data_IF_222640528524
#
_entry.id   IF_222640528524
#
_cell.length_a   1.000
_cell.length_b   1.000
_cell.length_c   1.000
_cell.angle_alpha   90.00
_cell.angle_beta   90.00
_cell.angle_gamma   90.00
#
_symmetry.space_group_name_H-M   'P 1'
#
loop_
_entity.id
_entity.type
_entity.pdbx_description
1 polymer ?
#
# COMPACT_ATOMS: atom_id res chain seq x y z
N UNK A 1 -4.49 41.94 71.32
CA UNK A 1 -5.12 41.72 70.14
C UNK A 1 -3.90 42.47 69.30
N UNK A 2 -2.70 41.99 68.14
CA UNK A 2 -2.12 42.08 67.66
C UNK A 2 -2.12 41.26 66.51
N UNK A 3 -2.81 41.11 65.13
CA UNK A 3 -2.34 40.07 64.04
C UNK A 3 -1.01 40.14 63.38
N UNK A 4 -0.65 38.52 63.15
CA UNK A 4 -0.03 38.24 62.07
C UNK A 4 0.84 38.41 61.47
N UNK A 5 2.26 38.19 61.43
CA UNK A 5 3.41 38.50 60.68
C UNK A 5 3.24 37.49 59.46
N UNK A 6 3.09 37.88 58.05
CA UNK A 6 3.08 36.98 56.76
C UNK A 6 4.75 37.28 56.24
N UNK A 7 5.30 36.30 56.55
CA UNK A 7 6.81 35.98 55.56
C UNK A 7 6.02 35.92 54.28
N UNK A 8 6.68 36.63 53.14
CA UNK A 8 6.96 36.24 51.78
C UNK A 8 8.03 35.21 51.43
N UNK A 9 7.29 34.08 51.04
CA UNK A 9 8.65 33.23 51.13
C UNK A 9 8.40 33.12 48.98
N UNK A 10 9.71 34.00 48.75
CA UNK A 10 9.65 34.31 46.92
C UNK A 10 10.36 32.52 46.40
N UNK A 11 9.55 32.54 46.02
CA UNK A 11 9.94 30.60 45.07
C UNK A 11 10.31 31.04 43.92
N UNK A 12 11.52 30.93 43.98
CA UNK A 12 12.75 30.91 42.65
C UNK A 12 11.80 30.57 41.51
N UNK A 13 12.23 31.05 40.47
CA UNK A 13 11.50 30.74 38.91
C UNK A 13 12.61 28.90 38.38
N UNK A 14 11.59 27.96 38.42
CA UNK A 14 12.15 27.24 37.73
C UNK A 14 12.04 27.37 36.43
N UNK A 15 13.79 27.42 36.37
CA UNK A 15 14.11 27.15 34.87
C UNK A 15 13.69 25.84 34.49
N UNK A 16 12.72 25.73 33.46
CA UNK A 16 12.93 24.91 32.57
C UNK A 16 13.25 24.71 31.80
N UNK A 17 15.06 23.70 31.83
CA UNK A 17 15.58 23.59 31.01
C UNK A 17 14.95 22.52 29.50
N UNK A 18 14.00 23.43 28.74
CA UNK A 18 14.04 22.73 27.76
C UNK A 18 14.60 22.26 26.96
N UNK A 19 15.36 20.62 27.23
CA UNK A 19 15.75 20.26 26.71
C UNK A 19 15.20 19.79 24.46
N UNK A 20 15.71 20.12 24.06
CA UNK A 20 15.20 20.29 22.80
C UNK A 20 15.32 18.67 22.27
N UNK A 21 14.54 18.01 22.38
CA UNK A 21 14.19 16.21 21.92
C UNK A 21 14.50 16.76 20.43
N UNK A 22 15.27 16.08 20.20
CA UNK A 22 16.31 15.59 18.85
C UNK A 22 14.83 14.52 18.01
N UNK A 23 14.42 15.20 17.05
CA UNK A 23 13.56 14.20 16.35
C UNK A 23 13.80 13.35 15.93
N UNK A 24 12.98 11.97 15.35
CA UNK A 24 13.09 10.47 15.41
C UNK A 24 13.37 10.49 13.96
N UNK A 25 13.99 9.31 13.40
CA UNK A 25 13.67 8.80 11.71
C UNK A 25 12.81 7.55 12.00
N UNK A 26 11.49 7.94 11.57
CA UNK A 26 10.69 6.93 11.61
C UNK A 26 11.03 5.78 9.90
N UNK A 27 10.89 4.78 10.52
CA UNK A 27 10.51 3.45 9.34
C UNK A 27 9.62 2.82 9.39
N UNK A 28 8.87 2.74 8.28
CA UNK A 28 8.02 1.91 8.33
C UNK A 28 7.84 0.81 7.71
N UNK A 29 7.41 -0.27 8.18
CA UNK A 29 7.92 -2.00 7.62
C UNK A 29 6.22 -2.39 7.23
N UNK A 30 5.53 -2.25 6.19
CA UNK A 30 4.23 -2.74 5.80
C UNK A 30 4.13 -2.78 4.61
N UNK A 31 3.00 -3.89 4.07
CA UNK A 31 2.79 -4.42 2.59
C UNK A 31 2.01 -2.77 2.58
N UNK A 32 2.07 -3.05 0.95
CA UNK A 32 1.13 -2.07 0.20
C UNK A 32 -0.28 -1.80 0.78
N UNK A 33 -1.15 -0.97 0.83
CA UNK A 33 -2.56 -0.67 1.17
C UNK A 33 -2.56 -0.62 2.56
N UNK A 34 -1.75 -0.67 3.16
CA UNK A 34 -1.63 -0.85 4.79
C UNK A 34 -1.95 0.36 5.86
N UNK A 35 -1.77 1.36 5.19
CA UNK A 35 -2.71 2.56 5.43
C UNK A 35 -1.72 3.21 6.38
N UNK A 36 -0.45 3.19 5.73
CA UNK A 36 0.87 3.81 6.07
C UNK A 36 1.32 4.96 6.47
N UNK A 37 0.56 6.12 5.83
CA UNK A 37 0.38 7.37 5.81
C UNK A 37 -0.35 7.87 7.45
N UNK A 38 -1.57 7.14 7.98
CA UNK A 38 -2.53 7.72 9.01
C UNK A 38 -1.64 6.71 10.22
N UNK A 39 -0.90 5.82 10.07
CA UNK A 39 -0.30 4.97 11.22
C UNK A 39 0.82 6.24 11.61
N UNK A 40 1.54 6.59 10.51
CA UNK A 40 2.45 7.50 10.56
C UNK A 40 1.84 8.86 11.38
N UNK A 41 0.95 9.37 11.05
CA UNK A 41 0.35 10.86 11.52
C UNK A 41 -0.23 10.27 12.82
N UNK A 42 -0.86 9.51 13.12
CA UNK A 42 -0.91 9.16 14.66
C UNK A 42 -0.16 8.61 15.97
N UNK A 43 1.11 8.03 15.32
CA UNK A 43 2.02 8.25 16.30
C UNK A 43 2.77 9.27 16.23
N UNK A 44 3.04 10.47 15.22
CA UNK A 44 3.61 11.85 15.88
C UNK A 44 2.42 12.86 16.09
N UNK A 45 0.92 12.25 16.26
CA UNK A 45 0.01 13.46 17.15
C UNK A 45 0.41 12.56 18.46
N UNK A 46 0.71 11.47 18.87
CA UNK A 46 0.56 11.26 20.34
C UNK A 46 2.16 11.49 20.53
N UNK A 47 3.08 11.30 20.16
CA UNK A 47 4.58 11.68 20.66
C UNK A 47 5.10 13.17 20.90
N UNK A 48 3.93 14.47 20.92
CA UNK A 48 4.00 15.43 20.59
C UNK A 48 4.88 16.28 19.94
N UNK A 49 5.25 15.60 18.87
CA UNK A 49 5.51 16.80 17.56
C UNK A 49 3.69 16.91 16.94
N UNK A 50 4.34 18.64 16.73
CA UNK A 50 3.41 19.09 15.93
C UNK A 50 2.48 18.79 14.63
N UNK A 51 1.91 17.64 14.67
CA UNK A 51 0.80 17.11 13.46
C UNK A 51 2.34 17.18 12.46
N UNK A 52 3.35 17.45 12.20
CA UNK A 52 4.17 17.79 11.22
C UNK A 52 5.14 17.09 11.32
N UNK A 53 5.06 15.65 9.96
CA UNK A 53 6.39 15.20 9.48
C UNK A 53 6.73 15.20 8.47
N UNK A 54 8.23 15.53 7.89
CA UNK A 54 8.90 15.26 6.50
C UNK A 54 9.00 14.04 6.00
N UNK A 55 7.69 13.58 5.17
CA UNK A 55 7.25 12.26 4.65
C UNK A 55 8.59 12.39 3.32
N UNK A 56 9.60 10.99 3.22
CA UNK A 56 10.57 11.01 1.70
C UNK A 56 9.57 9.24 1.60
N UNK A 57 9.23 9.46 0.64
CA UNK A 57 8.53 8.27 -0.10
C UNK A 57 9.38 8.53 -1.39
N UNK A 58 9.23 7.18 -2.31
CA UNK A 58 8.90 6.81 -3.85
C UNK A 58 7.98 7.55 -4.30
N UNK A 59 7.14 8.36 -3.76
CA UNK A 59 5.77 8.71 -4.09
C UNK A 59 6.12 10.32 -4.45
N UNK A 60 6.87 11.08 -3.33
CA UNK A 60 7.17 12.13 -3.63
C UNK A 60 8.60 12.65 -4.46
N UNK A 61 9.10 11.71 -5.00
CA UNK A 61 9.67 11.38 -6.27
C UNK A 61 9.43 11.19 -7.51
N UNK A 62 8.21 10.80 -7.63
CA UNK A 62 7.19 10.75 -8.48
C UNK A 62 7.34 10.63 -10.29
N UNK A 63 8.02 11.93 -10.68
CA UNK A 63 8.24 12.12 -11.85
C UNK A 63 9.05 10.89 -12.88
N UNK A 64 7.86 10.40 -13.64
CA UNK A 64 8.41 9.09 -14.10
C UNK A 64 8.57 7.51 -14.05
N UNK A 65 8.05 7.62 -12.43
CA UNK A 65 7.29 6.65 -11.90
C UNK A 65 6.19 5.44 -12.70
N UNK A 66 4.97 6.63 -12.87
CA UNK A 66 3.93 6.63 -13.54
C UNK A 66 3.36 7.22 -14.65
N UNK A 67 3.29 6.39 -15.53
CA UNK A 67 2.78 7.55 -17.01
C UNK A 67 1.10 7.07 -16.92
N UNK A 68 0.59 8.60 -17.00
CA UNK A 68 -0.61 8.16 -17.39
C UNK A 68 -1.55 8.12 -18.61
N UNK A 69 -2.34 6.13 -18.66
CA UNK A 69 -3.10 6.30 -19.80
C UNK A 69 -4.71 6.52 -19.73
N UNK A 70 -5.13 6.95 -20.47
CA UNK A 70 -6.81 6.83 -20.72
C UNK A 70 -7.49 5.68 -20.55
N UNK A 71 -8.04 5.17 -19.84
CA UNK A 71 -8.84 3.97 -19.65
C UNK A 71 -9.31 3.33 -20.73
N UNK A 72 -9.38 3.58 -21.98
CA UNK A 72 -10.14 3.42 -22.57
C UNK A 72 -9.17 3.12 -23.77
N UNK A 73 -8.00 3.59 -24.01
CA UNK A 73 -6.70 3.24 -24.80
C UNK A 73 -5.98 2.75 -24.08
N UNK A 74 -5.89 1.89 -22.37
CA UNK A 74 -5.50 0.91 -21.73
C UNK A 74 -5.99 -0.07 -22.24
N UNK A 75 -7.19 -0.17 -21.84
CA UNK A 75 -8.38 -1.57 -22.38
C UNK A 75 -8.52 -1.95 -23.95
N UNK A 76 -7.97 -0.72 -25.17
CA UNK A 76 -7.96 -1.02 -26.32
C UNK A 76 -6.87 -0.33 -27.00
N UNK A 77 -5.62 -0.61 -26.98
CA UNK A 77 -4.69 0.45 -27.53
C UNK A 77 -4.31 0.36 -28.86
N UNK A 78 -4.97 -0.45 -29.24
CA UNK A 78 -5.07 -1.05 -30.90
C UNK A 78 -5.93 0.08 -31.55
N UNK A 79 -6.93 0.53 -31.01
CA UNK A 79 -8.22 1.55 -31.62
C UNK A 79 -8.34 2.87 -31.00
N UNK A 80 -8.05 2.98 -29.62
CA UNK A 80 -7.73 4.57 -28.93
C UNK A 80 -6.77 4.66 -28.05
N UNK A 81 -5.67 3.93 -28.15
CA UNK A 81 -4.38 4.83 -28.36
C UNK A 81 -3.85 6.16 -29.34
N UNK A 82 -4.25 7.19 -29.42
CA UNK A 82 -3.25 8.24 -30.23
C UNK A 82 -1.98 7.81 -30.63
N UNK A 83 -1.71 8.68 -32.02
CA UNK A 83 -0.66 8.55 -32.37
C UNK A 83 0.55 9.43 -30.91
N UNK A 84 -0.05 10.29 -30.64
CA UNK A 84 0.66 10.91 -29.88
C UNK A 84 0.86 10.71 -28.60
N UNK A 85 -0.18 9.88 -27.80
CA UNK A 85 -0.19 9.01 -26.37
C UNK A 85 1.18 7.84 -26.49
N UNK A 86 0.99 7.11 -27.39
CA UNK A 86 1.64 5.92 -27.91
C UNK A 86 2.80 5.97 -28.10
N UNK A 87 3.55 7.33 -29.16
CA UNK A 87 5.08 7.70 -29.20
C UNK A 87 5.99 8.25 -28.14
N UNK A 88 5.03 8.52 -26.72
CA UNK A 88 5.71 8.83 -25.77
C UNK A 88 6.78 7.70 -25.21
N UNK A 89 8.07 8.23 -25.02
CA UNK A 89 9.22 7.50 -24.76
C UNK A 89 8.83 7.06 -23.33
N UNK A 90 8.80 5.59 -22.44
CA UNK A 90 8.67 5.87 -21.06
C UNK A 90 10.57 6.02 -20.73
N UNK A 91 11.03 5.70 -19.13
CA UNK A 91 12.10 5.50 -19.03
C UNK A 91 12.88 3.96 -19.21
N UNK A 92 11.82 3.27 -19.72
CA UNK A 92 12.55 1.96 -20.27
C UNK A 92 13.20 2.18 -21.86
N UNK A 93 13.31 3.44 -22.51
CA UNK A 93 13.56 3.64 -23.88
C UNK A 93 12.70 2.88 -24.80
N UNK A 94 11.25 2.85 -24.09
CA UNK A 94 10.33 1.94 -25.32
C UNK A 94 9.25 2.81 -24.87
N UNK A 95 8.04 2.82 -26.30
CA UNK A 95 7.27 3.69 -26.44
C UNK A 95 6.03 3.17 -25.16
N UNK A 96 4.63 4.03 -25.19
CA UNK A 96 3.91 3.51 -24.66
C UNK A 96 3.07 2.35 -25.06
N UNK A 97 2.85 2.73 -26.60
CA UNK A 97 2.52 1.70 -27.72
C UNK A 97 3.01 0.34 -27.46
N UNK A 98 4.82 0.11 -27.48
CA UNK A 98 4.99 -0.82 -27.18
C UNK A 98 5.05 -1.54 -26.19
N UNK A 99 5.02 -0.70 -24.95
CA UNK A 99 4.49 -1.15 -23.47
C UNK A 99 3.34 -1.80 -23.49
N UNK A 100 2.39 -1.25 -24.12
CA UNK A 100 0.66 -1.77 -24.13
C UNK A 100 0.51 -3.61 -24.80
N UNK A 101 1.72 -3.41 -25.68
CA UNK A 101 1.48 -4.73 -26.62
C UNK A 101 2.84 -5.94 -26.18
N UNK A 102 3.33 -5.60 -25.72
CA UNK A 102 4.63 -6.60 -25.37
C UNK A 102 4.09 -7.30 -23.83
N UNK A 103 4.59 -8.83 -24.44
CA UNK A 103 4.13 -9.86 -23.93
C UNK A 103 4.50 -10.40 -22.68
N UNK A 104 5.83 -9.37 -22.12
CA UNK A 104 6.38 -9.36 -21.03
C UNK A 104 5.65 -8.94 -19.67
N UNK A 105 5.13 -7.77 -20.07
CA UNK A 105 3.99 -6.91 -19.33
C UNK A 105 2.83 -7.44 -19.19
N UNK A 106 2.23 -8.03 -20.36
CA UNK A 106 0.92 -8.63 -20.40
C UNK A 106 0.23 -9.06 -19.29
N UNK A 107 0.83 -9.85 -18.48
CA UNK A 107 0.52 -10.72 -17.27
C UNK A 107 -0.26 -9.53 -16.60
N UNK A 108 0.83 -8.83 -16.22
CA UNK A 108 0.51 -7.60 -15.11
C UNK A 108 -0.64 -6.69 -15.74
N UNK A 109 -0.89 -6.48 -16.48
CA UNK A 109 -1.68 -5.64 -17.71
C UNK A 109 -3.05 -6.10 -17.96
N UNK A 110 -3.22 -7.44 -18.16
CA UNK A 110 -4.60 -7.84 -18.15
C UNK A 110 -5.15 -8.41 -16.83
N UNK A 111 -3.93 -8.27 -15.74
CA UNK A 111 -4.91 -8.26 -14.75
C UNK A 111 -5.34 -7.07 -14.99
N UNK A 112 -4.74 -5.96 -14.93
CA UNK A 112 -5.71 -4.52 -15.01
C UNK A 112 -6.93 -4.24 -15.09
N UNK A 113 -6.76 -5.12 -16.95
CA UNK A 113 -7.59 -5.17 -17.69
C UNK A 113 -8.79 -6.14 -17.52
N UNK A 114 -8.33 -6.94 -16.77
CA UNK A 114 -9.97 -7.58 -15.85
C UNK A 114 -10.65 -6.64 -14.86
N UNK A 115 -9.72 -6.47 -14.20
CA UNK A 115 -10.59 -5.44 -12.69
C UNK A 115 -11.41 -4.42 -13.50
N UNK A 116 -10.70 -3.67 -14.47
CA UNK A 116 -11.23 -2.52 -15.12
C UNK A 116 -12.81 -3.00 -15.60
N UNK A 117 -12.90 -4.01 -16.65
CA UNK A 117 -13.64 -4.57 -17.17
C UNK A 117 -14.94 -5.22 -16.19
N UNK A 118 -14.35 -5.65 -15.04
CA UNK A 118 -15.02 -6.20 -13.99
C UNK A 118 -16.22 -4.92 -13.29
N UNK A 119 -15.43 -3.98 -12.85
CA UNK A 119 -15.32 -2.46 -12.19
C UNK A 119 -16.63 -1.64 -13.02
N UNK A 120 -16.20 -1.86 -14.16
CA UNK A 120 -17.34 -1.32 -15.47
C UNK A 120 -18.18 -2.29 -15.93
N UNK A 121 -18.48 -3.40 -14.97
CA UNK A 121 -19.88 -4.16 -15.55
C UNK A 121 -19.77 -4.87 -16.82
N UNK A 122 -18.68 -4.79 -17.44
CA UNK A 122 -18.68 -5.09 -18.86
C UNK A 122 -18.32 -7.12 -19.10
N UNK A 123 -18.03 -7.57 -18.04
CA UNK A 123 -17.93 -9.06 -17.53
C UNK A 123 -18.43 -9.23 -16.56
N UNK A 124 -18.93 -10.49 -16.47
CA UNK A 124 -19.63 -11.55 -14.89
C UNK A 124 -18.88 -11.45 -13.79
N UNK A 125 -19.27 -11.20 -12.89
CA UNK A 125 -18.23 -12.64 -11.94
C UNK A 125 -17.68 -13.85 -12.27
N UNK A 126 -18.61 -14.36 -12.88
CA UNK A 126 -17.98 -15.73 -13.09
C UNK A 126 -17.07 -16.16 -13.77
N UNK A 127 -16.89 -15.02 -15.46
CA UNK A 127 -16.05 -14.72 -16.15
C UNK A 127 -14.98 -14.31 -15.70
N UNK A 128 -14.33 -13.03 -14.95
CA UNK A 128 -13.53 -12.65 -14.13
C UNK A 128 -12.93 -13.65 -12.86
N UNK A 129 -13.83 -14.92 -12.60
CA UNK A 129 -13.39 -15.08 -11.75
C UNK A 129 -12.39 -16.47 -12.82
N UNK A 130 -13.52 -17.13 -13.68
CA UNK A 130 -12.37 -18.22 -14.75
C UNK A 130 -11.29 -17.63 -14.85
N UNK A 131 -11.24 -16.47 -15.46
CA UNK A 131 -10.15 -15.77 -16.23
C UNK A 131 -8.97 -15.83 -14.86
N UNK A 132 -9.17 -15.41 -13.74
CA UNK A 132 -8.31 -15.18 -13.17
C UNK A 132 -7.76 -16.35 -12.40
N UNK A 133 -8.77 -17.58 -12.12
CA UNK A 133 -8.09 -18.71 -12.05
C UNK A 133 -7.08 -19.43 -12.78
N UNK A 134 -7.50 -19.52 -14.11
CA UNK A 134 -6.63 -19.98 -15.24
C UNK A 134 -5.21 -19.37 -15.71
N UNK A 135 -5.77 -18.16 -15.40
CA UNK A 135 -4.16 -17.38 -15.49
C UNK A 135 -3.22 -17.56 -14.04
N UNK A 136 -3.93 -17.97 -12.89
CA UNK A 136 -3.01 -19.05 -12.20
C UNK A 136 -2.59 -20.00 -12.37
N UNK A 137 -3.34 -20.82 -13.27
CA UNK A 137 -2.95 -22.47 -13.40
C UNK A 137 -1.71 -22.10 -14.81
N UNK A 138 -2.28 -21.51 -15.17
CA UNK A 138 -0.86 -21.39 -16.87
C UNK A 138 0.51 -20.65 -16.22
N UNK A 139 0.42 -20.03 -15.05
CA UNK A 139 1.79 -19.49 -15.02
C UNK A 139 2.95 -20.37 -15.12
N UNK A 140 2.85 -21.82 -15.10
CA UNK A 140 4.34 -22.20 -15.24
C UNK A 140 5.07 -22.80 -14.01
N UNK A 141 4.11 -22.97 -12.78
CA UNK A 141 4.76 -23.34 -11.49
C UNK A 141 4.79 -24.36 -11.71
N UNK A 142 6.58 -24.99 -11.61
CA UNK A 142 6.86 -26.09 -11.00
C UNK A 142 6.47 -26.55 -9.93
N UNK A 143 7.10 -25.66 -8.86
CA UNK A 143 6.38 -25.69 -7.23
C UNK A 143 5.04 -25.45 -7.20
N UNK A 144 4.63 -26.85 -6.36
CA UNK A 144 3.32 -26.88 -5.83
C UNK A 144 2.96 -25.81 -4.86
N UNK A 145 4.03 -25.35 -4.20
CA UNK A 145 3.65 -24.13 -2.84
C UNK A 145 3.59 -22.52 -3.44
N UNK A 146 3.93 -22.54 -4.85
CA UNK A 146 4.15 -21.40 -5.58
C UNK A 146 2.65 -21.08 -6.26
N UNK A 147 2.03 -22.05 -6.86
CA UNK A 147 0.69 -22.74 -7.07
C UNK A 147 -0.10 -22.23 -6.66
N UNK A 148 0.14 -22.78 -5.40
CA UNK A 148 -0.91 -23.12 -4.02
C UNK A 148 -0.93 -21.14 -4.02
N UNK A 149 0.15 -21.14 -3.50
CA UNK A 149 0.19 -19.48 -3.16
C UNK A 149 -0.67 -18.67 -3.91
N UNK A 150 -0.42 -18.86 -5.31
CA UNK A 150 -0.61 -17.33 -6.50
C UNK A 150 -2.35 -18.07 -6.42
N UNK A 151 -3.02 -19.27 -6.79
CA UNK A 151 -4.35 -19.63 -6.57
C UNK A 151 -4.93 -18.86 -5.11
N UNK A 152 -4.27 -19.37 -4.12
CA UNK A 152 -5.15 -18.56 -3.02
C UNK A 152 -5.08 -16.72 -3.41
N UNK A 153 -4.02 -16.22 -4.02
CA UNK A 153 -4.27 -15.01 -3.76
C UNK A 153 -5.16 -14.21 -4.46
N UNK A 154 -5.31 -14.91 -5.60
CA UNK A 154 -6.62 -14.72 -6.86
C UNK A 154 -7.91 -14.80 -6.20
N UNK A 155 -8.23 -15.76 -5.52
CA UNK A 155 -9.46 -16.21 -4.77
C UNK A 155 -9.74 -14.96 -3.90
N UNK A 156 -8.56 -14.12 -3.53
CA UNK A 156 -8.65 -13.33 -2.27
C UNK A 156 -9.08 -12.09 -3.27
N UNK A 157 -8.39 -12.34 -4.68
CA UNK A 157 -8.42 -10.86 -5.43
C UNK A 157 -10.27 -10.85 -5.88
N UNK A 158 -10.86 -11.97 -6.24
CA UNK A 158 -11.97 -12.17 -6.89
C UNK A 158 -13.35 -11.60 -5.55
N UNK A 159 -12.93 -12.29 -4.41
CA UNK A 159 -13.58 -11.85 -3.24
C UNK A 159 -13.68 -10.42 -3.03
N UNK A 160 -12.46 -9.71 -2.70
CA UNK A 160 -12.50 -8.36 -2.44
C UNK A 160 -13.13 -7.19 -3.69
N UNK A 161 -13.03 -8.28 -4.88
CA UNK A 161 -13.37 -7.48 -6.52
C UNK A 161 -14.83 -7.18 -6.31
N UNK A 162 -15.81 -8.18 -6.00
CA UNK A 162 -17.07 -8.23 -6.08
C UNK A 162 -17.81 -7.49 -4.73
N UNK A 163 -16.73 -7.72 -3.67
CA UNK A 163 -17.12 -6.20 -2.56
C UNK A 163 -17.44 -5.31 -3.59
N UNK A 164 -16.30 -4.74 -3.79
CA UNK A 164 -15.94 -3.89 -3.90
C UNK A 164 -16.59 -3.07 -5.50
N UNK A 165 -17.12 -4.17 -6.11
CA UNK A 165 -18.07 -3.68 -6.97
C UNK A 165 -19.70 -3.67 -6.64
N UNK A 166 -20.06 -4.58 -5.52
CA UNK A 166 -21.34 -4.17 -5.05
C UNK A 166 -21.39 -2.99 -3.99
N UNK A 167 -20.42 -2.39 -3.40
CA UNK A 167 -20.19 -1.26 -3.36
C UNK A 167 -20.34 0.30 -3.90
N UNK A 168 -19.50 -0.11 -5.16
CA UNK A 168 -19.78 1.08 -6.21
C UNK A 168 -21.17 1.11 -6.57
N UNK A 169 -21.55 -0.06 -7.18
CA UNK A 169 -23.04 -0.12 -7.47
C UNK A 169 -24.19 0.51 -6.83
N UNK A 170 -23.62 0.22 -5.07
CA UNK A 170 -24.47 1.12 -4.11
C UNK A 170 -24.30 2.51 -4.39
N UNK A 171 -22.78 3.06 -4.10
CA UNK A 171 -23.00 4.41 -4.66
C UNK A 171 -23.80 5.10 -5.70
N UNK A 172 -23.89 4.33 -6.70
CA UNK A 172 -23.93 4.99 -7.72
C UNK A 172 -25.71 5.28 -7.55
N UNK A 173 -26.57 3.43 -7.14
CA UNK A 173 -27.85 3.73 -7.01
C UNK A 173 -28.55 4.96 -6.23
N UNK A 174 -27.61 5.41 -4.73
CA UNK A 174 -28.08 6.37 -4.26
C UNK A 174 -27.93 7.84 -4.70
N UNK A 175 -26.69 7.82 -5.47
CA UNK A 175 -26.64 9.12 -6.51
C UNK A 175 -27.69 9.24 -7.37
N UNK A 176 -27.63 8.53 -8.30
CA UNK A 176 -29.02 8.51 -8.56
C UNK A 176 -30.81 8.62 -7.99
N UNK A 177 -31.12 7.77 -6.75
CA UNK A 177 -32.06 8.48 -5.96
C UNK A 177 -32.01 9.87 -5.84
N UNK A 178 -30.78 10.45 -5.10
CA UNK A 178 -30.54 11.71 -4.49
C UNK A 178 -31.17 12.59 -5.71
N UNK A 179 -30.46 12.77 -6.77
CA UNK A 179 -30.88 13.51 -8.15
C UNK A 179 -32.20 13.10 -8.65
N UNK A 180 -32.58 12.18 -8.38
CA UNK A 180 -34.50 12.05 -8.75
C UNK A 180 -35.02 13.14 -7.67
N UNK A 181 -34.71 12.61 -6.52
CA UNK A 181 -35.91 13.53 -5.61
C UNK A 181 -35.38 15.00 -5.65
N UNK A 182 -34.53 15.34 -6.15
CA UNK A 182 -34.55 17.04 -5.81
C UNK A 182 -34.78 17.38 -7.62
N UNK A 183 -34.58 16.53 -8.67
CA UNK A 183 -35.59 16.60 -9.96
C UNK A 183 -36.78 16.71 -9.04
N UNK A 184 -37.31 16.23 -8.67
CA UNK A 184 -38.84 15.99 -8.24
C UNK A 184 -39.13 17.81 -7.18
N UNK A 185 -38.29 17.79 -6.35
CA UNK A 185 -38.48 19.07 -5.86
C UNK A 185 -38.55 20.80 -6.42
N UNK A 186 -37.73 20.32 -7.86
CA UNK A 186 -37.99 21.59 -8.44
C UNK A 186 -38.49 21.89 -9.44
N UNK A 187 -40.01 20.58 -9.59
CA UNK A 187 -40.91 20.53 -10.15
C UNK A 187 -42.32 20.69 -9.59
N UNK A 188 -41.81 20.77 -8.31
CA UNK A 188 -43.23 21.20 -7.35
C UNK A 188 -43.15 23.03 -7.25
N UNK A 189 -41.84 23.88 -7.44
CA UNK A 189 -41.69 25.01 -7.14
C UNK A 189 -42.04 26.13 -8.71
N UNK A 190 -42.94 25.35 -9.66
CA UNK A 190 -43.05 26.30 -11.09
C UNK A 190 -44.51 26.55 -10.52
N UNK A 191 -44.57 27.51 -10.77
CA UNK A 191 -46.27 27.99 -11.08
C UNK A 191 -46.96 27.92 -11.46
N UNK A 192 -48.17 26.88 -11.29
CA UNK A 192 -48.63 26.19 -12.19
C UNK A 192 -49.79 27.59 -12.95
N UNK A 193 -49.70 27.41 -14.27
CA UNK A 193 -50.59 28.46 -15.00
C UNK A 193 -51.19 27.62 -15.81
N UNK A 194 -52.50 27.84 -15.23
CA UNK A 194 -53.95 26.70 -15.26
C UNK A 194 -54.11 26.88 -16.80
N UNK A 195 -53.54 27.26 -18.22
CA UNK A 195 -54.80 27.13 -19.10
C UNK A 195 -54.36 26.31 -20.25
N UNK A 196 -53.17 25.43 -20.06
CA UNK A 196 -52.43 24.23 -21.09
C UNK A 196 -53.47 22.95 -20.62
N UNK A 197 -54.33 23.04 -21.59
CA UNK A 197 -54.62 21.45 -21.68
C UNK A 197 -53.61 20.53 -22.37
N UNK A 198 -53.38 19.71 -20.98
CA UNK A 198 -51.90 18.95 -21.33
C UNK A 198 -52.62 17.54 -22.02
N UNK A 199 -52.12 17.04 -23.11
CA UNK A 199 -52.57 15.57 -23.85
C UNK A 199 -51.63 14.67 -22.89
N UNK A 200 -52.38 13.42 -22.52
CA UNK A 200 -51.55 12.34 -21.31
C UNK A 200 -50.67 11.81 -22.46
N UNK A 201 -49.45 11.80 -21.87
CA UNK A 201 -49.06 10.58 -22.87
C UNK A 201 -48.92 9.62 -21.90
N UNK A 202 -49.99 8.28 -22.99
CA UNK A 202 -50.18 6.89 -22.62
C UNK A 202 -48.80 6.53 -22.21
N UNK A 203 -48.63 6.58 -20.79
CA UNK A 203 -47.32 5.53 -20.28
C UNK A 203 -47.58 3.74 -20.99
N UNK A 204 -47.49 3.22 -22.02
CA UNK A 204 -47.27 1.90 -21.90
C UNK A 204 -46.05 1.46 -20.93
N UNK A 205 -46.64 0.15 -20.32
CA UNK A 205 -46.28 -0.33 -19.17
C UNK A 205 -45.65 -1.51 -19.82
N UNK A 206 -44.47 -1.14 -20.52
CA UNK A 206 -43.29 -2.22 -21.00
C UNK A 206 -43.22 -3.04 -19.63
N UNK A 207 -42.64 -4.56 -19.88
CA UNK A 207 -42.28 -4.96 -18.93
C UNK A 207 -40.89 -4.89 -18.40
N UNK A 208 -40.38 -4.44 -17.24
CA UNK A 208 -39.08 -3.99 -17.13
C UNK A 208 -38.41 -4.83 -16.44
N UNK A 209 -37.87 -5.62 -17.86
CA UNK A 209 -36.39 -6.55 -17.58
C UNK A 209 -35.62 -5.80 -17.09
N UNK A 210 -35.35 -4.63 -16.18
CA UNK A 210 -34.17 -4.07 -16.06
C UNK A 210 -33.26 -4.53 -15.02
N UNK A 211 -32.46 -5.75 -15.93
CA UNK A 211 -31.26 -6.17 -15.45
C UNK A 211 -29.99 -4.95 -15.36
N UNK A 212 -29.91 -5.26 -14.21
CA UNK A 212 -28.88 -4.41 -13.14
C UNK A 212 -27.89 -3.82 -14.19
N UNK A 213 -27.23 -4.56 -14.96
CA UNK A 213 -26.17 -4.30 -15.91
C UNK A 213 -26.41 -3.33 -17.13
N UNK A 214 -27.61 -2.66 -17.09
CA UNK A 214 -27.93 -1.96 -18.62
C UNK A 214 -27.85 -0.32 -17.84
N UNK A 215 -27.40 -0.22 -16.52
CA UNK A 215 -27.43 1.40 -16.13
C UNK A 215 -26.36 2.06 -15.79
N UNK A 216 -25.26 1.50 -15.65
CA UNK A 216 -23.89 2.26 -15.23
C UNK A 216 -23.46 2.19 -16.31
N UNK A 217 -22.72 3.64 -16.74
CA UNK A 217 -21.52 3.68 -17.49
C UNK A 217 -20.38 3.39 -16.75
N UNK A 218 -19.54 2.84 -17.27
CA UNK A 218 -18.28 2.66 -16.64
C UNK A 218 -17.62 4.13 -15.78
N UNK A 219 -17.78 5.23 -16.36
CA UNK A 219 -17.51 5.95 -15.86
C UNK A 219 -18.25 6.75 -14.08
N UNK A 220 -19.15 6.09 -14.20
CA UNK A 220 -20.26 5.85 -12.90
C UNK A 220 -19.07 4.72 -11.62
N UNK A 221 -18.51 3.68 -12.00
CA UNK A 221 -18.03 3.10 -11.57
C UNK A 221 -16.54 3.34 -11.03
N UNK A 222 -15.59 4.02 -11.95
CA UNK A 222 -14.17 3.90 -11.94
C UNK A 222 -14.87 5.96 -12.26
N UNK A 223 -14.15 6.44 -11.47
CA UNK A 223 -13.85 8.21 -10.64
C UNK A 223 -12.96 8.71 -11.95
N UNK A 224 -12.02 8.14 -12.09
CA UNK A 224 -10.53 8.34 -12.59
C UNK A 224 -11.17 8.18 -14.72
N UNK A 225 -10.44 8.91 -14.97
CA UNK A 225 -10.65 8.91 -16.37
C UNK A 225 -9.25 8.12 -17.03
N UNK A 226 -8.31 7.77 -16.38
CA UNK A 226 -6.74 7.32 -16.74
C UNK A 226 -6.19 6.29 -15.45
N UNK A 227 -5.65 5.59 -16.37
CA UNK A 227 -4.72 4.18 -15.25
C UNK A 227 -3.39 4.89 -15.40
N UNK A 228 -2.69 4.46 -14.02
CA UNK A 228 -1.22 5.08 -13.50
C UNK A 228 -0.56 3.45 -14.13
N UNK A 229 0.34 3.58 -15.31
CA UNK A 229 0.99 2.59 -15.19
C UNK A 229 2.34 2.73 -14.93
N UNK A 230 2.70 1.70 -14.52
CA UNK A 230 3.54 1.47 -13.48
C UNK A 230 4.70 1.44 -14.03
N UNK A 231 6.06 2.26 -14.42
CA UNK A 231 7.62 1.75 -15.03
C UNK A 231 8.43 1.60 -14.06
N UNK A 232 8.53 0.26 -13.98
CA UNK A 232 9.05 -0.13 -12.83
C UNK A 232 11.36 0.14 -12.60
N UNK A 233 11.29 0.37 -14.18
CA UNK A 233 13.10 1.19 -14.13
C UNK A 233 13.31 2.24 -13.71
N UNK A 234 12.21 2.99 -13.42
CA UNK A 234 11.99 4.23 -13.15
C UNK A 234 12.46 4.34 -11.11
N UNK A 235 12.54 2.90 -10.79
CA UNK A 235 12.91 3.24 -8.98
C UNK A 235 14.48 3.04 -9.37
N UNK A 236 15.03 2.05 -9.81
CA UNK A 236 16.43 1.40 -9.96
C UNK A 236 17.24 1.90 -11.21
N UNK A 237 18.61 2.06 -10.76
CA UNK A 237 19.41 2.67 -11.79
C UNK A 237 20.00 3.91 -11.91
N UNK A 238 20.08 4.93 -10.83
CA UNK A 238 19.60 6.26 -10.60
C UNK A 238 18.34 6.89 -10.79
N UNK A 239 17.31 5.78 -10.49
CA UNK A 239 16.09 6.46 -10.64
C UNK A 239 15.20 6.74 -9.03
N UNK A 240 13.97 6.65 -8.95
CA UNK A 240 13.31 7.17 -7.81
C UNK A 240 14.37 6.43 -6.36
N UNK A 241 14.45 5.64 -6.28
CA UNK A 241 14.91 5.44 -4.98
C UNK A 241 16.38 6.05 -4.36
N UNK A 242 17.73 5.96 -5.56
CA UNK A 242 18.22 7.08 -5.49
C UNK A 242 18.09 8.35 -5.13
N UNK A 243 17.31 9.12 -5.68
CA UNK A 243 16.25 10.27 -5.60
C UNK A 243 16.23 10.20 -4.63
N UNK A 244 15.42 9.35 -3.50
CA UNK A 244 14.87 9.72 -2.53
C UNK A 244 15.81 9.06 -1.25
N UNK A 245 16.95 8.51 -1.10
CA UNK A 245 17.61 8.48 -0.57
C UNK A 245 18.82 9.71 -0.73
N UNK A 246 18.84 10.45 -2.00
CA UNK A 246 19.59 11.73 -1.76
C UNK A 246 18.38 12.76 -0.89
N UNK A 247 17.50 12.58 -1.21
CA UNK A 247 16.83 14.00 -0.29
C UNK A 247 16.57 13.62 0.57
N UNK A 248 16.57 12.47 1.53
CA UNK A 248 16.54 11.58 2.75
C UNK A 248 18.25 12.50 3.40
N UNK A 249 19.06 11.99 2.39
CA UNK A 249 20.94 12.56 3.10
C UNK A 249 20.58 13.93 3.38
N UNK A 250 20.31 14.94 2.44
CA UNK A 250 19.86 16.28 2.53
C UNK A 250 18.87 16.82 3.92
N UNK A 251 17.67 16.34 4.06
CA UNK A 251 17.35 16.70 4.70
C UNK A 251 17.72 16.15 6.58
N UNK A 252 18.48 14.89 6.38
CA UNK A 252 19.39 14.59 7.79
C UNK A 252 20.28 15.65 7.84
N UNK A 253 21.20 15.82 7.00
CA UNK A 253 22.42 16.77 7.07
C UNK A 253 21.92 18.54 7.37
N UNK A 254 20.59 18.71 7.08
CA UNK A 254 19.85 19.88 7.48
C UNK A 254 20.13 19.79 9.40
N UNK A 255 20.20 21.08 10.02
CA UNK A 255 20.60 20.44 11.70
C UNK A 255 19.68 20.30 12.09
N UNK A 256 19.97 19.02 12.85
CA UNK A 256 18.74 18.40 14.23
C UNK A 256 17.76 19.04 14.19
N UNK A 257 16.74 18.34 13.01
CA UNK A 257 15.69 19.07 13.05
C UNK A 257 14.55 18.51 14.03
N UNK A 258 14.06 19.56 14.94
CA UNK A 258 12.75 19.13 15.76
C UNK A 258 11.49 18.42 15.05
N UNK A 259 11.62 17.89 13.95
CA UNK A 259 10.58 17.40 13.08
C UNK A 259 11.33 15.94 12.46
N UNK A 260 10.19 15.24 12.59
CA UNK A 260 10.36 13.46 12.30
C UNK A 260 10.77 13.33 11.21
N UNK A 261 11.16 12.69 10.42
CA UNK A 261 11.10 12.53 9.50
C UNK A 261 10.92 11.00 9.04
N UNK A 262 10.03 10.51 7.75
CA UNK A 262 9.66 9.55 7.95
C UNK A 262 10.33 8.94 6.49
N UNK A 263 10.44 7.40 6.44
CA UNK A 263 10.71 6.65 5.41
C UNK A 263 9.49 6.04 5.44
N UNK A 264 8.69 5.86 3.75
CA UNK A 264 7.45 5.30 3.32
C UNK A 264 7.63 4.00 2.24
N UNK A 265 8.29 4.14 2.36
CA UNK A 265 9.28 2.78 1.16
C UNK A 265 8.97 1.37 1.70
N UNK A 266 8.29 0.25 0.71
CA UNK A 266 8.17 -0.69 1.48
C UNK A 266 8.75 -1.53 2.42
N UNK A 267 9.87 -1.29 2.71
CA UNK A 267 10.98 -1.92 3.67
C UNK A 267 10.79 -3.16 3.87
N UNK A 268 10.31 -4.37 2.90
CA UNK A 268 10.01 -5.79 3.20
C UNK A 268 11.36 -6.58 3.43
N UNK A 269 12.39 -5.63 3.09
CA UNK A 269 13.39 -6.36 3.59
C UNK A 269 14.68 -5.79 4.41
N UNK A 270 15.51 -6.66 5.09
CA UNK A 270 16.77 -5.77 6.21
C UNK A 270 17.47 -4.98 5.16
N UNK A 271 17.59 -4.77 4.07
CA UNK A 271 18.68 -4.47 3.09
C UNK A 271 17.69 -3.01 2.50
N UNK A 272 17.00 -3.07 2.71
CA UNK A 272 15.79 -2.01 2.02
C UNK A 272 15.75 -0.65 2.18
N UNK A 273 15.96 -1.03 4.04
CA UNK A 273 16.31 0.50 5.17
C UNK A 273 17.64 -0.19 6.11
N UNK A 274 18.06 -0.58 5.13
CA UNK A 274 20.04 -0.33 5.61
C UNK A 274 20.06 1.19 5.62
N UNK A 275 19.88 1.38 4.67
CA UNK A 275 20.80 2.83 3.78
C UNK A 275 20.60 3.68 4.36
N UNK A 276 18.98 3.55 5.07
CA UNK A 276 18.36 5.11 5.77
C UNK A 276 18.71 4.53 7.12
N UNK A 277 19.24 3.62 7.98
CA UNK A 277 19.80 3.25 9.30
C UNK A 277 21.12 3.79 9.41
N UNK A 278 22.05 3.36 8.08
CA UNK A 278 23.33 4.21 8.21
C UNK A 278 23.22 5.82 8.43
N UNK A 279 22.08 6.68 7.12
CA UNK A 279 22.10 7.49 7.22
C UNK A 279 21.54 8.41 9.03
N UNK A 280 20.43 7.90 9.66
CA UNK A 280 20.38 7.92 11.11
C UNK A 280 21.31 7.89 12.09
N UNK A 281 22.41 6.99 11.67
CA UNK A 281 23.52 6.77 12.28
C UNK A 281 24.76 7.76 12.21
N UNK A 282 24.85 8.66 11.25
CA UNK A 282 25.55 9.76 10.75
C UNK A 282 25.18 10.54 11.23
N UNK A 283 23.44 11.09 11.38
CA UNK A 283 23.06 11.93 11.47
C UNK A 283 22.45 12.14 13.14
N UNK A 284 23.23 11.12 13.78
CA UNK A 284 22.59 10.57 15.58
C UNK A 284 21.29 10.92 15.94
N UNK A 285 20.59 10.89 14.99
CA UNK A 285 19.44 10.67 15.45
C UNK A 285 18.33 9.72 15.71
N UNK A 286 17.74 9.05 16.48
CA UNK A 286 17.30 8.24 17.03
C UNK A 286 15.85 7.60 15.93
N UNK A 287 15.81 6.49 15.95
CA UNK A 287 15.16 5.49 15.01
C UNK A 287 13.48 4.88 15.34
N UNK A 288 12.45 5.20 14.92
CA UNK A 288 11.73 4.46 15.28
C UNK A 288 10.49 3.53 14.18
N UNK A 289 10.78 2.38 14.49
CA UNK A 289 9.74 1.23 13.40
C UNK A 289 8.56 1.69 13.70
N UNK A 290 7.95 1.68 12.95
CA UNK A 290 6.12 1.39 12.56
C UNK A 290 6.00 0.17 11.86
N UNK A 291 5.80 -1.17 12.74
CA UNK A 291 5.41 -1.85 11.57
C UNK A 291 4.07 -2.44 11.65
N UNK A 292 3.98 -3.64 10.79
CA UNK A 292 2.88 -3.73 10.39
C UNK A 292 2.20 -5.11 11.43
N UNK A 293 0.94 -5.02 12.39
CA UNK A 293 0.63 -5.66 13.44
C UNK A 293 1.45 -5.04 14.65
N UNK A 294 1.75 -3.94 14.67
CA UNK A 294 1.57 -3.26 15.60
C UNK A 294 0.63 -2.47 16.01
N UNK A 295 0.80 -1.78 17.38
CA UNK A 295 -0.28 -0.62 17.97
C UNK A 295 -0.74 0.40 16.78
N UNK A 296 0.28 1.07 16.17
CA UNK A 296 0.04 1.83 15.50
C UNK A 296 -0.27 1.51 14.09
N UNK A 297 -0.21 0.04 13.22
CA UNK A 297 -0.52 -0.21 12.38
C UNK A 297 -1.23 -1.74 12.37
N UNK A 298 -2.39 -1.94 12.96
CA UNK A 298 -2.74 -3.21 13.23
C UNK A 298 -2.63 -4.22 12.00
N UNK A 299 -2.77 -5.58 12.08
CA UNK A 299 -2.78 -6.54 11.07
C UNK A 299 -4.11 -6.60 10.20
N UNK A 300 -4.10 -6.41 8.81
CA UNK A 300 -5.15 -6.29 7.82
C UNK A 300 -4.62 -7.53 7.12
N UNK A 301 -5.69 -8.19 6.77
CA UNK A 301 -5.56 -9.60 5.99
C UNK A 301 -5.41 -9.19 4.52
N UNK A 302 -4.92 -10.36 3.96
CA UNK A 302 -5.29 -9.79 2.34
C UNK A 302 -6.21 -9.40 1.63
N UNK A 303 -7.25 -10.33 1.70
CA UNK A 303 -8.60 -9.74 1.12
C UNK A 303 -8.47 -8.10 1.51
N UNK A 304 -8.44 -7.56 2.71
CA UNK A 304 -8.62 -6.17 3.05
C UNK A 304 -7.81 -5.28 2.33
N UNK A 305 -6.86 -5.55 2.11
CA UNK A 305 -5.39 -5.17 1.11
C UNK A 305 -5.45 -4.98 0.55
N UNK A 306 -6.64 -5.66 -0.66
CA UNK A 306 -6.26 -6.24 -2.42
C UNK A 306 -7.90 -5.04 -2.19
N UNK A 307 -8.72 -5.06 -1.39
CA UNK A 307 -10.00 -4.32 -1.25
C UNK A 307 -9.81 -2.41 -1.36
N UNK A 308 -8.80 -2.39 -1.12
CA UNK A 308 -8.58 -1.05 -0.84
C UNK A 308 -7.32 -0.83 -1.86
N UNK A 309 -6.50 -1.86 -2.41
CA UNK A 309 -5.85 -1.62 -4.13
C UNK A 309 -7.10 -0.93 -4.57
N UNK A 310 -8.40 -1.98 -5.10
CA UNK A 310 -9.09 -1.78 -5.83
C UNK A 310 -9.93 -0.84 -5.85
N UNK A 311 -10.10 -0.35 -4.30
CA UNK A 311 -10.94 1.41 -4.24
C UNK A 311 -9.68 2.77 -4.31
N UNK A 312 -8.88 2.41 -4.09
CA UNK A 312 -7.96 2.98 -4.41
C UNK A 312 -7.47 3.17 -6.00
N UNK A 313 -7.35 2.00 -6.71
CA UNK A 313 -7.44 1.99 -8.29
C UNK A 313 -8.95 3.01 -8.94
N UNK A 314 -9.85 2.70 -8.28
CA UNK A 314 -11.70 3.37 -8.78
C UNK A 314 -11.20 5.15 -8.51
N UNK A 315 -10.49 5.18 -7.58
CA UNK A 315 -10.56 7.02 -7.42
C UNK A 315 -9.19 7.09 -8.07
N UNK A 316 -8.45 6.89 -8.44
CA UNK A 316 -6.52 7.44 -8.62
C UNK A 316 -6.50 6.53 -9.59
N UNK A 317 -6.72 5.86 -10.17
CA UNK A 317 -5.94 5.17 -10.86
C UNK A 317 -4.82 4.12 -11.00
N UNK A 318 -4.12 4.07 -9.81
CA UNK A 318 -3.20 3.38 -9.31
C UNK A 318 -3.68 1.97 -8.76
N UNK A 319 -3.21 1.51 -9.09
CA UNK A 319 -3.34 -0.34 -8.92
C UNK A 319 -1.82 -1.23 -8.94
N UNK A 320 -2.06 -1.72 -7.97
CA UNK A 320 -0.93 -3.17 -7.43
C UNK A 320 -1.67 -3.97 -7.86
N UNK A 321 -0.35 -5.01 -8.11
CA UNK A 321 -0.80 -6.46 -8.69
C UNK A 321 -1.15 -7.18 -7.74
N UNK A 322 -2.00 -7.62 -7.64
CA UNK A 322 -2.74 -8.85 -6.47
C UNK A 322 -1.60 -9.70 -6.07
N UNK A 323 -0.54 -10.54 -6.93
CA UNK A 323 0.54 -10.88 -6.93
C UNK A 323 1.82 -10.23 -6.47
N UNK A 324 2.12 -8.89 -6.15
CA UNK A 324 2.88 -8.23 -5.48
C UNK A 324 2.28 -7.50 -4.17
N UNK A 325 1.05 -7.79 -3.42
CA UNK A 325 0.65 -7.54 -2.71
C UNK A 325 1.18 -8.49 -1.94
N UNK A 326 0.47 -10.10 -2.38
CA UNK A 326 0.78 -10.89 -1.38
C UNK A 326 1.90 -11.43 -1.67
N UNK A 327 3.17 -10.99 -2.31
CA UNK A 327 4.20 -11.08 -2.65
C UNK A 327 5.18 -10.45 -1.46
N UNK A 328 4.14 -9.39 -0.89
CA UNK A 328 5.09 -8.32 -0.24
C UNK A 328 4.71 -8.36 0.98
N UNK A 329 3.40 -9.44 1.62
CA UNK A 329 2.63 -9.80 2.72
C UNK A 329 3.66 -11.14 3.46
N UNK A 330 3.52 -12.10 2.47
CA UNK A 330 4.51 -13.25 2.79
C UNK A 330 6.19 -12.72 3.48
N UNK A 331 6.93 -11.73 2.76
CA UNK A 331 7.78 -11.22 3.07
C UNK A 331 8.03 -10.34 4.78
N UNK A 332 7.02 -9.44 4.59
CA UNK A 332 6.85 -9.01 5.84
C UNK A 332 6.16 -9.77 6.60
N UNK A 333 5.42 -10.68 6.88
CA UNK A 333 5.24 -11.81 7.85
C UNK A 333 6.30 -12.10 8.16
N UNK A 334 7.38 -12.87 7.33
CA UNK A 334 8.52 -13.64 7.63
C UNK A 334 9.50 -12.78 8.12
N UNK A 335 9.62 -11.30 7.76
CA UNK A 335 10.63 -10.31 8.67
C UNK A 335 10.06 -10.12 9.45
N UNK A 336 8.75 -10.07 10.26
CA UNK A 336 8.62 -9.60 11.56
C UNK A 336 8.67 -10.76 12.64
N UNK A 337 8.27 -11.79 11.86
CA UNK A 337 8.64 -13.56 12.55
C UNK A 337 10.18 -13.54 13.23
N UNK A 338 11.01 -13.26 12.42
CA UNK A 338 12.64 -12.90 12.57
C UNK A 338 12.34 -11.88 13.43
N UNK A 339 11.52 -10.61 13.20
CA UNK A 339 12.47 -9.56 14.51
C UNK A 339 11.91 -10.49 15.70
N UNK A 340 10.50 -10.87 15.61
CA UNK A 340 10.30 -11.19 17.45
C UNK A 340 10.76 -12.11 17.82
N UNK A 341 11.81 -13.55 16.88
CA UNK A 341 12.33 -14.30 17.32
C UNK A 341 13.41 -13.49 18.46
N UNK A 342 14.38 -12.45 17.57
CA UNK A 342 15.28 -11.98 17.99
C UNK A 342 15.01 -11.03 19.35
N UNK A 343 13.76 -10.42 19.40
CA UNK A 343 12.91 -9.48 20.39
C UNK A 343 12.99 -10.32 21.60
N UNK A 344 12.82 -11.78 21.51
CA UNK A 344 12.49 -12.42 22.18
C UNK A 344 13.75 -12.99 23.27
N UNK A 345 14.84 -12.48 22.64
CA UNK A 345 16.40 -12.98 23.14
C UNK A 345 16.77 -12.14 23.70
N UNK A 346 16.48 -10.61 22.90
CA UNK A 346 17.13 -9.20 23.63
C UNK A 346 16.34 -8.95 24.59
N UNK A 347 14.79 -9.40 25.55
CA UNK A 347 13.73 -8.93 25.89
C UNK A 347 14.62 -9.13 27.64
N UNK A 348 14.76 -10.24 28.01
CA UNK A 348 15.40 -11.30 29.33
C UNK A 348 14.31 -11.19 29.93
N UNK A 349 13.03 -10.74 29.95
CA UNK A 349 12.23 -10.65 30.49
C UNK A 349 11.77 -9.23 31.07
N UNK A 350 11.95 -8.03 30.53
CA UNK A 350 11.54 -6.86 30.21
C UNK A 350 10.22 -6.47 29.61
N UNK A 351 9.21 -5.64 30.36
CA UNK A 351 7.90 -5.56 29.38
C UNK A 351 8.01 -4.35 28.10
N UNK A 352 8.94 -3.39 27.92
CA UNK A 352 8.81 -3.05 26.75
C UNK A 352 9.15 -3.45 25.58
N UNK A 353 8.13 -4.42 25.12
CA UNK A 353 8.37 -5.22 24.26
C UNK A 353 8.46 -4.53 22.32
N UNK A 354 8.14 -3.03 23.05
CA UNK A 354 8.27 -2.46 21.41
C UNK A 354 9.26 -2.20 21.20
N UNK A 355 9.86 -1.34 22.31
CA UNK A 355 11.67 -1.16 22.04
C UNK A 355 12.52 -2.91 21.61
N UNK A 356 12.08 -3.37 21.90
CA UNK A 356 12.78 -4.62 21.37
C UNK A 356 12.75 -5.01 20.03
N UNK A 357 11.30 -4.81 19.72
CA UNK A 357 11.08 -4.96 17.85
C UNK A 357 11.77 -4.26 17.31
N UNK A 358 12.16 -2.86 17.70
CA UNK A 358 12.65 -2.13 17.24
C UNK A 358 14.12 -2.21 17.25
N UNK A 359 14.92 -2.39 18.32
CA UNK A 359 16.07 -3.11 18.57
C UNK A 359 16.51 -4.35 17.66
N UNK A 360 15.30 -5.39 17.05
CA UNK A 360 15.61 -6.57 16.38
C UNK A 360 15.25 -5.79 14.86
N UNK A 361 14.40 -5.21 14.26
CA UNK A 361 14.32 -4.59 13.71
C UNK A 361 15.98 -4.28 12.83
N UNK A 362 16.22 -2.85 13.92
CA UNK A 362 17.91 -2.47 13.67
C UNK A 362 18.82 -3.61 13.48
N UNK A 363 18.97 -4.49 14.47
CA UNK A 363 19.68 -5.84 13.98
C UNK A 363 19.29 -6.80 12.86
N UNK A 364 18.87 -6.91 12.81
CA UNK A 364 18.23 -7.67 11.30
C UNK A 364 18.93 -7.00 10.41
N UNK A 365 18.64 -5.93 9.94
CA UNK A 365 19.54 -4.81 9.11
C UNK A 365 21.23 -4.50 9.53
N UNK A 366 21.64 -5.41 10.54
CA UNK A 366 22.86 -5.03 10.66
C UNK A 366 23.70 -3.31 11.95
N UNK A 367 22.39 -3.75 12.77
CA UNK A 367 22.73 -2.15 13.81
C UNK A 367 22.62 -2.79 14.71
N UNK A 368 23.10 -2.03 15.98
CA UNK A 368 22.71 -2.15 17.24
C UNK A 368 22.07 -0.91 17.55
N UNK A 369 21.01 -0.69 18.25
CA UNK A 369 20.17 0.04 18.47
C UNK A 369 20.76 0.35 20.13
N UNK A 370 20.50 1.73 19.86
CA UNK A 370 21.09 2.16 21.93
C UNK A 370 19.83 2.25 23.23
N UNK A 371 20.07 2.84 24.31
CA UNK A 371 19.07 3.01 24.80
C UNK A 371 18.52 4.28 24.89
N UNK A 372 18.92 5.20 23.88
CA UNK A 372 18.15 6.71 23.39
C UNK A 372 17.94 6.39 22.08
N UNK A 373 17.57 5.09 21.46
CA UNK A 373 16.85 4.94 20.16
C UNK A 373 17.83 4.85 18.79
N UNK A 374 19.37 5.80 19.04
CA UNK A 374 19.93 5.50 17.95
C UNK A 374 20.63 3.93 17.56
N UNK A 375 21.35 4.20 16.45
CA UNK A 375 21.70 3.00 15.82
C UNK A 375 23.02 3.12 15.44
N UNK A 376 24.14 2.03 15.56
CA UNK A 376 25.59 2.14 15.47
C UNK A 376 25.65 0.63 14.36
N UNK A 377 26.22 1.37 13.21
CA UNK A 377 26.38 0.09 12.10
C UNK A 377 27.55 -1.08 13.16
N UNK A 378 27.20 -2.39 13.14
CA UNK A 378 27.66 -3.50 13.43
C UNK A 378 28.26 -4.72 12.40
N UNK A 379 28.11 -4.83 11.54
CA UNK A 379 28.09 -5.49 10.54
C UNK A 379 27.30 -5.00 9.09
N UNK A 380 27.85 -5.39 7.58
CA UNK A 380 26.57 -5.66 6.86
C UNK A 380 25.42 -6.54 6.66
N UNK A 381 23.94 -6.12 7.00
CA UNK A 381 23.21 -7.10 6.80
C UNK A 381 23.37 -8.31 6.09
N UNK A 382 24.05 -8.02 4.89
CA UNK A 382 24.51 -9.36 3.67
C UNK A 382 25.16 -10.48 4.78
N UNK A 383 26.23 -10.13 5.32
CA UNK A 383 27.05 -10.80 5.79
C UNK A 383 27.29 -11.40 7.62
N UNK A 384 25.63 -10.88 7.83
CA UNK A 384 25.40 -11.56 9.02
C UNK A 384 24.88 -12.87 9.21
N UNK A 385 25.74 -13.81 9.75
CA UNK A 385 25.11 -14.69 9.50
C UNK A 385 24.46 -14.85 10.28
N UNK A 386 23.27 -15.38 10.01
CA UNK A 386 21.61 -15.72 10.74
C UNK A 386 21.67 -16.23 11.60
N UNK A 387 21.27 -15.93 13.00
CA UNK A 387 20.71 -16.84 14.08
C UNK A 387 20.20 -18.08 13.34
N UNK A 388 19.38 -17.96 12.04
CA UNK A 388 18.29 -18.41 11.37
C UNK A 388 18.47 -19.19 10.48
N UNK A 389 19.74 -19.98 10.24
CA UNK A 389 19.77 -21.00 9.57
C UNK A 389 20.02 -22.78 10.75
N UNK A 390 19.24 -22.18 11.94
CA UNK A 390 18.96 -23.60 12.58
C UNK A 390 17.93 -24.68 11.16
N UNK A 391 18.61 -25.18 11.04
CA UNK A 391 18.08 -27.07 10.07
C UNK A 391 16.62 -27.06 11.03
N UNK A 392 15.78 -26.64 10.08
CA UNK A 392 14.84 -27.67 9.35
C UNK A 392 15.20 -28.27 8.20
N UNK A 393 16.13 -29.17 7.80
CA UNK A 393 16.58 -30.43 6.87
C UNK A 393 15.66 -31.29 7.29
N UNK A 394 14.20 -31.24 6.04
CA UNK A 394 13.09 -31.68 5.84
C UNK A 394 13.63 -33.23 6.61
N UNK A 395 13.38 -33.98 7.58
CA UNK A 395 13.12 -35.49 7.98
C UNK A 395 12.11 -35.48 7.38
N UNK A 396 11.81 -35.47 5.71
CA UNK A 396 11.37 -36.60 5.01
C UNK A 396 11.79 -36.49 3.87
N UNK A 397 12.87 -37.61 3.71
CA UNK A 397 12.95 -38.78 2.22
C UNK A 397 14.31 -39.72 2.51
N UNK A 398 14.03 -40.36 3.29
CA UNK A 398 15.13 -41.45 3.45
C UNK A 398 13.83 -42.36 2.37
N UNK A 399 14.14 -42.65 1.54
CA UNK A 399 13.24 -43.20 0.83
C UNK A 399 14.38 -45.20 1.11
N UNK A 400 12.45 -45.51 1.82
CA UNK A 400 13.00 -47.32 1.70
C UNK A 400 13.46 -47.51 0.26
N UNK A 401 14.37 -48.09 0.21
CA UNK A 401 14.64 -49.23 -1.45
C UNK A 401 14.03 -50.51 -1.05
N UNK A 402 12.96 -50.78 -1.42
CA UNK A 402 12.35 -51.72 -1.67
C UNK A 402 13.23 -52.61 -2.44
N UNK A 403 13.57 -53.42 -1.62
CA UNK A 403 14.02 -54.65 -2.50
C UNK A 403 12.75 -55.63 -3.13
N UNK A 404 12.45 -55.39 -4.16
CA UNK A 404 12.01 -56.81 -5.10
C UNK A 404 13.16 -57.64 -5.22
N UNK A 405 13.08 -58.25 -4.76
CA UNK A 405 13.76 -60.04 -5.07
C UNK A 405 12.71 -60.64 -6.15
N UNK A 406 13.16 -61.04 -7.01
CA UNK A 406 12.62 -61.88 -7.86
C UNK A 406 13.17 -62.88 -8.15
N UNK A 407 12.67 -63.93 -7.75
CA UNK A 407 12.68 -65.78 -7.81
C UNK A 407 11.00 -66.21 -8.24
#
# INVERSE_FOLDING_TARGET
MATASELEESTPPKTQSTTKKIAEVLISIAPPCSNKDEALAAYVSTTGYQDAFHSVSLRDTSKGIYHLVPVEAFLYPTTHLTEKDGSVILHSDTTVHDRLNDEEYAMTDNEIRKVILRLAGRITPDDFADEMIEKARRAGDTVKYFRKRRMSINKDLIVAMEEVALEAIGEVLVQMQLQFDKTKESEEELPYDEQTKREEPQLLPGPTNATSAELLSARALIKTPVVSLFVPQCIFRGGGLDKAQEILSKLLEKELSSVPLAWENMNSRPSEYADILEAAEKAKRPVKFIAWGSQWMPRVDRKDLLKRNIQRFRQTGRYIPAGAIGGSLDRIESLRENAEEVAKFLAKGDEDWEKYMDAAFARLAGFKMQSDGTVVKVADCRTLLPPFHRHKRSRQFRGKREHSGSD
#
